data_IF_278669009203
#
_entry.id   IF_278669009203
#
_cell.length_a   1.000
_cell.length_b   1.000
_cell.length_c   1.000
_cell.angle_alpha   90.00
_cell.angle_beta   90.00
_cell.angle_gamma   90.00
#
_symmetry.space_group_name_H-M   'P 1'
#
loop_
_entity.id
_entity.type
_entity.pdbx_description
1 polymer ?
#
# COMPACT_ATOMS: atom_id res chain seq x y z
N UNK A 1 23.31 -2.81 18.50
CA UNK A 1 22.46 -2.51 17.29
C UNK A 1 21.73 -2.88 17.02
N UNK A 2 20.17 -3.08 17.91
CA UNK A 2 19.47 -3.89 17.84
C UNK A 2 18.66 -3.76 16.54
N UNK A 3 17.88 -4.87 16.76
CA UNK A 3 16.97 -5.14 15.57
C UNK A 3 15.27 -4.17 15.76
N UNK A 4 15.39 -2.88 14.68
CA UNK A 4 14.46 -1.99 14.44
C UNK A 4 13.49 -2.30 13.90
N UNK A 5 14.02 -3.34 12.55
CA UNK A 5 13.60 -3.72 11.66
C UNK A 5 12.23 -4.35 11.54
N UNK A 6 12.07 -5.32 12.82
CA UNK A 6 11.12 -6.33 13.42
C UNK A 6 9.59 -5.48 13.92
N UNK A 7 10.13 -4.67 14.82
CA UNK A 7 9.41 -3.83 15.05
C UNK A 7 8.43 -2.76 14.38
N UNK A 8 9.19 -2.33 13.20
CA UNK A 8 8.57 -1.09 12.21
C UNK A 8 8.05 -2.11 11.31
N UNK A 9 7.52 -3.52 10.68
CA UNK A 9 7.24 -4.18 9.98
C UNK A 9 5.55 -4.52 10.60
N UNK A 10 5.97 -4.72 11.92
CA UNK A 10 4.65 -4.94 13.05
C UNK A 10 3.92 -3.87 12.99
N UNK A 11 4.42 -2.52 13.10
CA UNK A 11 3.62 -1.24 13.40
C UNK A 11 3.16 -1.31 12.10
N UNK A 12 3.71 -1.08 10.84
CA UNK A 12 3.17 -0.99 9.59
C UNK A 12 2.14 -2.07 9.31
N UNK A 13 2.42 -3.70 9.59
CA UNK A 13 1.26 -4.68 9.24
C UNK A 13 0.00 -4.86 9.99
N UNK A 14 0.07 -4.69 11.51
CA UNK A 14 -0.13 -5.09 12.60
C UNK A 14 -0.80 -3.71 13.30
N UNK A 15 -0.73 -2.57 12.80
CA UNK A 15 -1.19 -1.15 13.27
C UNK A 15 -2.55 -1.27 14.34
N UNK A 16 -2.77 -0.40 15.29
CA UNK A 16 -4.07 -0.90 16.14
C UNK A 16 -5.24 -0.53 14.90
N UNK A 17 -5.37 0.72 14.36
CA UNK A 17 -6.05 0.68 12.77
C UNK A 17 -6.42 -0.34 12.28
N UNK A 18 -6.18 -0.93 11.92
CA UNK A 18 -6.42 -2.75 11.20
C UNK A 18 -6.81 -3.35 12.31
N UNK A 19 -6.57 -3.62 13.57
CA UNK A 19 -7.09 -4.50 14.29
C UNK A 19 -8.72 -3.75 14.31
N UNK A 20 -8.89 -2.72 14.73
CA UNK A 20 -10.24 -1.94 14.67
C UNK A 20 -10.59 -1.79 13.59
N UNK A 21 -10.21 -2.29 12.65
CA UNK A 21 -11.04 -2.59 11.46
C UNK A 21 -11.70 -3.52 11.19
N UNK A 22 -10.68 -4.30 11.06
CA UNK A 22 -10.89 -6.58 11.73
C UNK A 22 -11.93 -6.51 12.89
N UNK A 23 -12.16 -5.87 13.66
CA UNK A 23 -13.10 -5.70 15.14
C UNK A 23 -14.38 -5.15 14.84
N UNK A 24 -14.41 -4.21 13.23
CA UNK A 24 -15.83 -3.65 12.75
C UNK A 24 -15.90 -2.55 13.46
N UNK A 25 -14.84 -1.89 14.58
CA UNK A 25 -14.97 -1.07 15.39
C UNK A 25 -14.09 0.66 14.89
N UNK A 26 -13.43 0.48 13.96
CA UNK A 26 -12.74 1.50 13.28
C UNK A 26 -13.77 2.85 13.03
N UNK A 27 -13.67 3.53 13.29
CA UNK A 27 -14.44 5.22 13.42
C UNK A 27 -14.13 6.46 12.07
N UNK A 28 -13.20 5.90 11.58
CA UNK A 28 -12.32 6.82 10.88
C UNK A 28 -12.01 6.57 9.55
N UNK A 29 -12.49 5.31 9.45
CA UNK A 29 -12.72 4.26 8.27
C UNK A 29 -12.71 4.62 6.79
N UNK A 30 -13.92 6.51 6.77
CA UNK A 30 -14.15 7.01 5.74
C UNK A 30 -13.31 8.17 5.55
N UNK A 31 -12.31 8.35 7.07
CA UNK A 31 -11.52 9.40 6.35
C UNK A 31 -10.20 8.68 5.94
N UNK A 32 -9.71 6.95 6.30
CA UNK A 32 -8.48 6.78 5.60
C UNK A 32 -9.24 5.75 4.21
N UNK A 33 -10.25 5.59 3.76
CA UNK A 33 -10.55 5.62 2.56
C UNK A 33 -10.68 6.70 1.92
N UNK A 34 -10.99 8.16 1.80
CA UNK A 34 -10.55 9.03 1.51
C UNK A 34 -9.05 9.27 1.00
N UNK A 35 -8.70 9.41 2.05
CA UNK A 35 -7.21 9.66 1.59
C UNK A 35 -6.47 8.29 0.71
N UNK A 36 -6.84 7.35 1.05
CA UNK A 36 -6.19 6.09 0.71
C UNK A 36 -6.34 6.30 -1.47
N UNK A 37 -7.84 6.59 -1.79
CA UNK A 37 -8.17 6.94 -2.48
C UNK A 37 -7.18 7.86 -3.57
N UNK A 38 -6.58 8.97 -3.09
CA UNK A 38 -5.67 9.78 -3.10
C UNK A 38 -4.28 9.12 -3.22
N UNK A 39 -3.64 8.42 -2.30
CA UNK A 39 -2.70 7.32 -2.21
C UNK A 39 -3.03 6.81 -3.94
N UNK A 40 -3.68 6.01 -4.14
CA UNK A 40 -4.13 5.31 -5.42
C UNK A 40 -3.48 5.67 -6.52
N UNK A 41 -4.69 7.07 -6.66
CA UNK A 41 -4.30 7.71 -7.83
C UNK A 41 -2.39 8.34 -7.80
N UNK A 42 -1.91 8.51 -6.99
CA UNK A 42 -0.36 9.24 -7.09
C UNK A 42 0.31 7.48 -7.60
N UNK A 43 0.28 6.30 -6.86
CA UNK A 43 0.65 5.06 -6.93
C UNK A 43 0.69 4.91 -8.30
N UNK A 44 -0.58 5.05 -9.16
CA UNK A 44 -0.85 4.66 -10.64
C UNK A 44 -0.19 5.08 -11.20
N UNK A 45 0.17 6.82 -11.20
CA UNK A 45 1.27 7.47 -11.70
C UNK A 45 1.95 7.03 -11.73
N UNK A 46 2.89 6.56 -10.31
CA UNK A 46 4.62 6.18 -10.31
C UNK A 46 4.49 4.73 -10.92
N UNK A 47 3.32 3.67 -10.57
CA UNK A 47 3.42 2.57 -11.31
C UNK A 47 3.66 2.53 -12.83
N UNK A 48 2.93 3.55 -13.43
CA UNK A 48 2.89 3.77 -15.21
C UNK A 48 4.49 4.46 -15.35
N UNK A 49 4.78 5.17 -14.46
CA UNK A 49 6.04 6.02 -14.63
C UNK A 49 7.06 4.76 -14.76
N UNK A 50 7.18 3.50 -14.17
CA UNK A 50 7.58 2.54 -14.02
C UNK A 50 7.95 1.97 -15.10
N UNK A 51 6.87 1.10 -15.33
CA UNK A 51 6.55 0.57 -16.84
C UNK A 51 7.37 0.87 -17.82
N UNK A 52 7.22 2.08 -17.90
CA UNK A 52 8.62 2.63 -18.95
C UNK A 52 9.93 2.40 -18.82
N UNK A 53 10.46 2.63 -17.94
CA UNK A 53 11.98 2.08 -17.74
C UNK A 53 12.00 1.15 -17.29
N UNK A 54 10.78 -0.25 -16.99
CA UNK A 54 11.13 -1.59 -16.77
C UNK A 54 11.68 -2.00 -17.58
N UNK A 55 13.00 -3.46 -17.40
CA UNK A 55 13.05 -4.32 -18.39
C UNK A 55 12.21 -5.25 -18.86
N UNK A 56 12.04 -5.52 -20.06
CA UNK A 56 10.46 -6.45 -20.87
C UNK A 56 10.35 -7.25 -19.74
N UNK A 57 11.10 -8.03 -19.37
CA UNK A 57 10.38 -9.22 -18.78
C UNK A 57 9.66 -8.69 -16.58
N UNK A 58 9.52 -7.37 -16.81
CA UNK A 58 9.09 -6.78 -15.86
C UNK A 58 7.77 -6.06 -16.40
N UNK A 59 7.66 -5.66 -17.18
CA UNK A 59 6.67 -4.58 -17.69
C UNK A 59 5.40 -4.78 -17.88
N UNK A 60 4.56 -6.10 -17.87
CA UNK A 60 4.19 -6.61 -17.80
C UNK A 60 3.33 -6.74 -16.68
N UNK A 61 3.46 -7.14 -15.50
CA UNK A 61 3.42 -7.00 -14.16
C UNK A 61 3.56 -6.01 -13.26
N UNK A 62 4.08 -5.03 -13.57
CA UNK A 62 3.78 -4.03 -13.39
C UNK A 62 2.37 -3.46 -13.98
N UNK A 63 2.17 -3.02 -15.10
CA UNK A 63 1.27 -2.85 -15.91
C UNK A 63 -0.24 -3.23 -15.46
N UNK A 64 0.01 -4.72 -14.90
CA UNK A 64 -1.36 -5.43 -14.37
C UNK A 64 -1.63 -4.90 -12.93
N UNK A 65 -0.77 -4.34 -12.09
CA UNK A 65 -0.85 -3.57 -10.90
C UNK A 65 -1.85 -2.13 -11.76
N UNK A 66 -0.88 -1.16 -12.27
CA UNK A 66 -1.79 -0.07 -13.42
C UNK A 66 -2.94 -0.74 -13.44
N UNK A 67 -3.22 -1.40 -13.97
CA UNK A 67 -4.64 -2.10 -14.56
C UNK A 67 -5.73 -2.25 -13.15
N UNK A 68 -5.09 -2.81 -12.07
CA UNK A 68 -5.64 -3.39 -11.19
C UNK A 68 -6.03 -2.17 -10.04
N UNK A 69 -5.39 -0.98 -9.82
CA UNK A 69 -5.17 0.34 -9.20
C UNK A 69 -6.53 1.34 -9.81
N UNK A 70 -7.08 1.08 -11.37
CA UNK A 70 -7.87 1.47 -11.79
C UNK A 70 -8.75 1.10 -11.28
N UNK A 71 -9.20 -0.12 -11.49
CA UNK A 71 -10.53 -1.23 -10.54
C UNK A 71 -10.47 -0.65 -9.66
N UNK A 72 -9.58 -0.77 -8.79
CA UNK A 72 -9.60 0.10 -7.42
C UNK A 72 -10.36 1.03 -7.02
N UNK A 73 -10.06 2.03 -7.95
CA UNK A 73 -10.56 3.67 -7.80
C UNK A 73 -12.16 3.37 -8.27
N UNK A 74 -12.82 2.97 -8.63
CA UNK A 74 -13.83 2.31 -9.24
C UNK A 74 -14.66 1.71 -7.92
N UNK A 75 -13.68 0.52 -7.18
CA UNK A 75 -14.23 -0.13 -6.05
C UNK A 75 -14.82 1.56 -4.90
N UNK A 76 -13.70 2.01 -4.55
CA UNK A 76 -13.70 3.45 -3.61
C UNK A 76 -14.74 4.10 -4.23
N UNK A 77 -15.23 4.24 -5.37
CA UNK A 77 -16.91 4.91 -5.36
C UNK A 77 -17.21 4.44 -4.97
N UNK A 78 -17.61 3.27 -5.29
CA UNK A 78 -19.19 2.51 -4.09
C UNK A 78 -18.57 2.53 -3.09
N UNK A 79 -17.46 2.19 -1.98
CA UNK A 79 -17.55 2.22 -1.03
C UNK A 79 -17.82 3.32 -0.12
N UNK A 80 -17.34 4.80 -1.11
CA UNK A 80 -17.53 5.93 -0.73
C UNK A 80 -19.31 5.96 -0.53
N UNK A 81 -20.21 5.50 -1.68
CA UNK A 81 -21.47 5.54 -1.32
C UNK A 81 -22.17 5.03 -0.74
N UNK A 82 -21.66 3.48 -0.31
CA UNK A 82 -22.14 2.50 1.13
C UNK A 82 -21.88 3.23 2.08
N UNK A 83 -20.31 3.94 2.68
CA UNK A 83 -20.41 4.77 3.66
C UNK A 83 -20.92 6.43 3.93
N UNK A 84 -21.31 6.63 2.77
CA UNK A 84 -22.09 7.84 2.76
C UNK A 84 -20.69 8.89 2.74
N UNK A 85 -19.57 8.79 2.26
CA UNK A 85 -18.21 9.57 3.03
C UNK A 85 -17.97 10.39 1.03
N UNK A 86 -17.18 11.59 1.56
CA UNK A 86 -17.13 12.10 0.16
C UNK A 86 -15.16 11.51 -0.06
N UNK A 87 -14.92 11.09 -1.12
CA UNK A 87 -13.58 11.14 -1.94
C UNK A 87 -13.07 12.42 -1.86
N UNK A 88 -13.64 13.24 -2.30
CA UNK A 88 -12.78 14.82 -2.71
C UNK A 88 -13.00 15.51 -1.38
N UNK A 89 -11.66 15.36 -1.01
CA UNK A 89 -10.86 16.01 0.23
C UNK A 89 -9.31 16.28 -0.11
N UNK A 90 -9.11 17.07 0.87
CA UNK A 90 -8.06 18.11 1.10
C UNK A 90 -6.46 17.00 1.13
N UNK A 91 -5.69 16.54 0.82
CA UNK A 91 -4.68 15.61 1.09
C UNK A 91 -4.02 16.06 2.71
N UNK A 92 -4.29 15.08 3.68
CA UNK A 92 -3.25 15.35 4.71
C UNK A 92 -1.74 14.94 4.75
N UNK A 93 -1.62 15.17 5.92
CA UNK A 93 0.28 15.51 5.87
C UNK A 93 1.04 14.42 5.95
N UNK A 94 0.19 12.77 6.00
CA UNK A 94 1.12 11.75 6.18
C UNK A 94 0.59 11.14 4.47
N UNK A 95 -0.35 11.67 3.56
CA UNK A 95 -0.58 11.40 2.25
C UNK A 95 -0.06 12.26 1.61
N UNK A 96 0.24 13.64 1.92
CA UNK A 96 1.64 14.28 1.11
C UNK A 96 2.55 14.29 1.31
N UNK A 97 3.03 13.38 2.46
CA UNK A 97 4.43 12.64 2.55
C UNK A 97 4.82 11.56 1.44
N UNK A 98 3.89 10.54 1.57
CA UNK A 98 3.35 9.54 0.98
C UNK A 98 3.30 10.00 -1.22
N UNK A 99 2.97 10.48 -1.04
CA UNK A 99 3.63 11.47 -2.45
C UNK A 99 4.80 12.05 -3.01
N UNK A 100 5.33 12.66 -2.05
CA UNK A 100 6.27 13.02 -2.42
C UNK A 100 7.42 11.74 -2.20
N UNK A 101 7.25 10.86 -1.44
CA UNK A 101 7.95 9.57 -1.76
C UNK A 101 7.81 8.85 -3.16
N UNK A 102 7.00 8.70 -3.32
CA UNK A 102 6.24 8.43 -4.64
C UNK A 102 6.99 8.55 -5.92
N UNK A 103 7.19 10.36 -5.67
CA UNK A 103 8.08 10.96 -6.76
C UNK A 103 9.38 11.09 -6.87
N UNK A 104 10.28 10.80 -5.03
CA UNK A 104 11.47 10.26 -5.14
C UNK A 104 12.13 9.02 -5.73
N UNK A 105 10.89 8.06 -5.47
CA UNK A 105 11.06 6.65 -6.10
C UNK A 105 11.33 6.68 -7.87
N UNK A 106 10.38 8.06 -8.25
CA UNK A 106 10.54 8.22 -9.92
C UNK A 106 12.05 8.46 -10.18
N UNK A 107 12.59 8.84 -9.55
CA UNK A 107 14.07 9.24 -9.89
C UNK A 107 14.94 7.87 -9.12
N UNK A 108 14.61 7.25 -8.80
CA UNK A 108 15.59 5.88 -8.40
C UNK A 108 15.63 5.40 -9.09
N UNK A 109 16.59 4.36 -9.95
CA UNK A 109 17.01 3.42 -10.59
C UNK A 109 16.36 2.46 -10.27
N UNK A 110 15.87 1.65 -11.48
CA UNK A 110 14.59 0.83 -11.87
C UNK A 110 14.45 -0.36 -10.58
N UNK A 111 15.64 -1.32 -10.05
CA UNK A 111 16.00 -2.06 -9.29
C UNK A 111 15.45 -1.41 -7.71
N UNK A 112 15.53 -0.17 -7.29
CA UNK A 112 15.38 0.54 -6.05
C UNK A 112 13.62 0.30 -6.23
N UNK A 113 13.50 0.90 -7.40
CA UNK A 113 11.44 1.55 -7.62
C UNK A 113 10.80 0.22 -7.64
N UNK A 114 11.29 -0.62 -8.06
CA UNK A 114 11.14 -2.46 -8.13
C UNK A 114 10.61 -3.12 -6.68
N UNK A 115 12.10 -2.75 -5.60
CA UNK A 115 11.90 -3.47 -4.06
C UNK A 115 10.77 -2.38 -3.42
N UNK A 116 10.89 -1.08 -3.79
CA UNK A 116 9.79 -0.53 -3.57
C UNK A 116 8.29 -0.97 -3.04
N UNK A 117 8.07 -0.29 -5.00
CA UNK A 117 7.07 -1.30 -5.39
C UNK A 117 6.47 -2.42 -5.05
N UNK A 118 7.74 -4.06 -4.59
CA UNK A 118 6.97 -4.97 -4.24
C UNK A 118 6.41 -4.76 -2.40
N UNK A 119 7.25 -3.65 -2.07
CA UNK A 119 7.36 -4.10 -0.41
C UNK A 119 5.75 -3.23 -0.35
N UNK A 120 5.72 -2.12 -0.79
CA UNK A 120 4.29 -1.65 -0.92
C UNK A 120 3.13 -2.37 -0.10
N UNK A 121 3.10 -3.36 -1.93
CA UNK A 121 2.01 -4.04 -1.84
C UNK A 121 1.85 -5.25 -0.88
N UNK A 122 3.14 -6.14 -0.40
CA UNK A 122 3.56 -7.02 0.78
C UNK A 122 2.93 -6.39 1.58
N UNK A 123 3.42 -5.25 1.99
CA UNK A 123 2.98 -4.74 3.67
C UNK A 123 1.52 -4.65 3.52
N UNK A 124 0.75 -4.00 2.37
CA UNK A 124 -0.43 -3.78 2.50
C UNK A 124 -1.50 -5.38 2.28
N UNK A 125 -1.19 -6.29 1.77
CA UNK A 125 -1.54 -7.71 1.89
C UNK A 125 -1.70 -7.98 3.33
N UNK A 126 -0.09 -7.87 3.71
CA UNK A 126 0.25 -8.61 5.30
C UNK A 126 -1.01 -8.01 6.45
N UNK A 127 -0.82 -6.67 5.92
CA UNK A 127 -2.22 -5.28 6.92
C UNK A 127 -3.65 -5.87 6.84
N UNK A 128 -3.78 -6.41 5.65
CA UNK A 128 -5.58 -6.88 5.47
C UNK A 128 -5.42 -7.84 5.59
N UNK A 129 -4.72 -9.13 5.75
CA UNK A 129 -4.77 -10.63 6.68
C UNK A 129 -4.96 -10.04 7.86
N UNK A 130 -4.08 -9.27 8.59
CA UNK A 130 -3.98 -9.24 10.15
C UNK A 130 -5.62 -8.73 10.68
N UNK A 131 -5.62 -7.52 9.84
CA UNK A 131 -7.17 -7.34 9.94
C UNK A 131 -8.53 -8.60 10.04
N UNK A 132 -8.58 -9.16 8.68
CA UNK A 132 -9.17 -10.26 8.52
C UNK A 132 -9.11 -11.05 9.90
N UNK A 133 -7.51 -11.48 10.27
CA UNK A 133 -7.44 -12.24 11.49
C UNK A 133 -8.53 -11.99 13.00
N UNK A 134 -8.40 -10.52 12.85
CA UNK A 134 -8.81 -9.74 14.63
C UNK A 134 -10.22 -9.87 14.90
N UNK A 135 -11.29 -10.24 13.43
CA UNK A 135 -12.48 -10.71 13.65
C UNK A 135 -13.35 -10.63 12.55
N UNK A 136 -14.65 -10.43 12.48
CA UNK A 136 -15.48 -10.36 11.21
C UNK A 136 -15.36 -9.49 10.41
N UNK A 137 -14.90 -8.38 11.19
CA UNK A 137 -15.01 -7.14 9.91
C UNK A 137 -16.20 -6.01 10.02
N UNK A 138 -17.33 -7.01 10.23
CA UNK A 138 -18.35 -6.14 10.31
C UNK A 138 -18.67 -5.03 8.78
N UNK A 139 -18.74 -3.89 9.24
CA UNK A 139 -19.01 -2.83 7.93
C UNK A 139 -18.06 -2.71 7.11
N UNK A 140 -16.65 -2.96 7.68
CA UNK A 140 -15.63 -3.25 6.81
C UNK A 140 -15.01 -4.31 5.98
N UNK A 141 -15.89 -5.58 6.16
CA UNK A 141 -15.72 -6.95 5.67
C UNK A 141 -15.57 -6.62 4.02
N UNK A 142 -16.05 -5.64 3.67
CA UNK A 142 -15.85 -6.03 1.61
C UNK A 142 -13.96 -5.62 1.53
N UNK A 143 -13.50 -4.20 2.21
CA UNK A 143 -12.50 -4.09 2.58
C UNK A 143 -11.10 -4.96 2.83
N UNK A 144 -11.42 -6.10 3.98
CA UNK A 144 -10.59 -7.46 4.01
C UNK A 144 -10.76 -8.02 3.02
N UNK A 145 -12.08 -8.60 2.18
CA UNK A 145 -12.13 -9.15 1.28
C UNK A 145 -11.33 -8.89 -0.48
N UNK A 146 -11.76 -7.70 -0.43
CA UNK A 146 -10.86 -6.82 -1.62
C UNK A 146 -9.40 -7.00 -1.52
N UNK A 147 -8.51 -6.42 -0.54
CA UNK A 147 -6.97 -6.74 -0.50
C UNK A 147 -6.70 -7.81 0.27
N UNK A 148 -7.52 -8.85 0.38
CA UNK A 148 -7.05 -10.48 0.43
C UNK A 148 -7.67 -11.59 -0.37
N UNK A 149 -7.93 -11.12 -1.78
CA UNK A 149 -8.14 -11.52 -2.98
C UNK A 149 -7.45 -12.55 -3.56
N UNK A 150 -7.64 -13.77 -3.81
CA UNK A 150 -6.59 -14.66 -4.62
C UNK A 150 -5.71 -13.87 -5.46
N UNK A 151 -6.34 -13.05 -6.62
CA UNK A 151 -5.52 -12.41 -7.73
C UNK A 151 -4.45 -11.21 -6.86
N UNK A 152 -5.02 -10.69 -6.14
CA UNK A 152 -4.22 -9.69 -5.93
C UNK A 152 -2.78 -10.78 -4.90
N UNK A 153 -3.19 -11.20 -3.85
CA UNK A 153 -1.92 -12.45 -3.67
C UNK A 153 -1.36 -12.93 -4.47
N UNK A 154 -1.83 -13.41 -6.14
CA UNK A 154 -0.76 -13.53 -6.84
C UNK A 154 -0.14 -12.49 -7.94
N UNK A 155 -0.44 -11.48 -7.79
CA UNK A 155 0.36 -10.36 -8.03
C UNK A 155 1.05 -9.98 -7.21
N UNK A 156 1.52 -9.92 -5.64
CA UNK A 156 2.45 -9.72 -5.13
C UNK A 156 3.26 -10.55 -5.09
N UNK A 157 2.91 -11.68 -5.40
CA UNK A 157 4.12 -13.23 -5.49
C UNK A 157 4.70 -13.01 -6.91
N UNK A 158 3.98 -12.22 -7.84
CA UNK A 158 4.85 -12.33 -9.49
C UNK A 158 5.66 -10.68 -9.19
N UNK A 159 5.22 -9.98 -8.38
CA UNK A 159 6.26 -8.52 -8.15
C UNK A 159 7.15 -9.08 -7.05
N UNK A 160 7.28 -9.96 -6.34
CA UNK A 160 8.37 -10.47 -5.30
C UNK A 160 9.43 -11.53 -6.14
N UNK A 161 9.19 -11.90 -7.15
CA UNK A 161 10.14 -12.80 -8.33
C UNK A 161 10.81 -11.28 -8.86
N UNK A 162 10.62 -10.42 -9.22
CA UNK A 162 11.29 -9.37 -9.92
C UNK A 162 12.08 -8.39 -8.77
N UNK A 163 10.92 -8.01 -7.65
CA UNK A 163 12.18 -7.25 -6.63
C UNK A 163 13.24 -8.28 -6.08
N UNK A 164 13.41 -9.58 -6.27
CA UNK A 164 14.15 -10.14 -5.64
C UNK A 164 15.51 -10.36 -6.40
N UNK A 165 14.70 -10.21 -7.71
CA UNK A 165 15.97 -10.35 -8.97
C UNK A 165 16.59 -8.82 -9.12
N UNK A 166 15.66 -7.79 -8.44
CA UNK A 166 16.41 -6.55 -8.61
C UNK A 166 17.23 -6.16 -7.37
N UNK A 167 16.77 -6.75 -6.00
CA UNK A 167 17.65 -6.83 -4.78
C UNK A 167 19.20 -7.34 -5.33
N UNK A 168 18.83 -8.62 -5.78
CA UNK A 168 20.60 -8.98 -6.01
C UNK A 168 21.59 -8.54 -6.98
N UNK A 169 21.06 -7.15 -8.19
CA UNK A 169 21.52 -6.12 -8.83
C UNK A 169 22.35 -5.39 -8.01
N UNK A 170 21.40 -4.84 -6.78
CA UNK A 170 21.90 -3.86 -5.66
C UNK A 170 22.61 -4.81 -4.61
N UNK A 171 23.27 -5.68 -4.82
CA UNK A 171 23.95 -6.87 -3.76
C UNK A 171 23.14 -6.27 -2.13
N UNK A 172 21.53 -6.88 -2.60
CA UNK A 172 21.13 -6.69 -1.07
C UNK A 172 21.13 -4.68 -0.58
N UNK A 173 21.58 -4.14 -1.10
CA UNK A 173 21.36 -2.65 -0.29
C UNK A 173 20.25 -1.87 -0.63
N UNK A 174 18.96 -2.42 0.06
CA UNK A 174 17.89 -2.17 -0.03
C UNK A 174 17.21 -1.83 1.24
N UNK A 175 18.22 -1.22 2.32
CA UNK A 175 17.23 -1.38 3.68
C UNK A 175 16.81 -0.14 4.09
N UNK A 176 17.56 0.60 3.20
CA UNK A 176 17.08 2.10 3.49
C UNK A 176 15.78 2.49 3.37
N UNK A 177 15.28 1.93 1.65
CA UNK A 177 14.62 2.13 1.09
C UNK A 177 13.16 1.00 1.69
N UNK A 178 13.19 -0.08 2.38
CA UNK A 178 12.34 -0.84 3.16
C UNK A 178 12.18 -0.15 4.40
N UNK A 179 13.11 0.54 5.08
CA UNK A 179 12.53 1.52 5.74
C UNK A 179 11.69 2.88 5.64
N UNK A 180 12.40 3.64 4.88
CA UNK A 180 10.76 4.34 3.87
C UNK A 180 9.77 4.35 3.76
N UNK A 181 9.82 3.25 3.23
CA UNK A 181 8.09 2.77 3.04
C UNK A 181 7.44 2.33 4.01
N UNK A 182 8.42 1.34 5.07
CA UNK A 182 7.33 1.29 6.43
C UNK A 182 6.97 2.27 7.08
N UNK A 183 8.01 3.21 7.36
CA UNK A 183 7.52 4.80 7.68
C UNK A 183 6.60 5.55 7.23
N UNK A 184 6.38 5.58 5.47
CA UNK A 184 5.03 5.77 5.32
C UNK A 184 4.07 5.04 5.38
N UNK A 185 3.70 3.85 5.53
CA UNK A 185 3.05 2.98 6.27
C UNK A 185 2.47 3.33 7.33
N UNK A 186 3.42 3.35 8.64
CA UNK A 186 2.99 3.57 9.67
C UNK A 186 2.11 5.06 9.58
N UNK A 187 2.98 5.76 9.09
CA UNK A 187 2.35 7.28 9.58
C UNK A 187 0.92 7.45 8.53
N UNK A 188 0.43 6.74 7.57
CA UNK A 188 -0.33 6.54 7.21
C UNK A 188 -1.63 5.74 7.76
N UNK A 189 -0.95 4.63 8.19
CA UNK A 189 -2.23 4.31 9.60
C UNK A 189 -2.54 5.23 10.63
N UNK A 190 -1.98 5.87 11.57
CA UNK A 190 -1.07 6.52 11.93
C UNK A 190 -2.86 7.49 12.16
N UNK A 191 -2.32 8.74 11.00
CA UNK A 191 -3.71 9.58 10.38
C UNK A 191 -5.13 8.91 10.64
N UNK A 192 -5.41 7.35 10.63
CA UNK A 192 -6.71 7.62 11.07
C UNK A 192 -7.09 6.40 11.60
N UNK A 193 -5.95 7.02 13.14
CA UNK A 193 -6.37 6.29 13.99
C UNK A 193 -6.80 7.32 14.94
N UNK A 194 -6.13 8.75 14.62
CA UNK A 194 -6.78 10.32 15.09
C UNK A 194 -6.23 11.08 14.09
N UNK A 195 -7.21 11.37 13.23
CA UNK A 195 -7.46 12.45 12.58
C UNK A 195 -7.72 13.73 12.72
N UNK A 196 -5.83 13.96 13.38
CA UNK A 196 -5.62 15.81 13.82
C UNK A 196 -6.37 16.51 12.59
#
# INVERSE_FOLDING_TARGET
>A
MEDKQPDLWNRATRHPFLREVGQGRAKFFGVWLAQDALFVADLIVFQSRLVARAPRSSQAVIAEGVVGLIAELDWFDQQADVLGVSLRVEPMKATCAYRAFLHELDTEPYPRAMVALWLLERVYLQAWRYAGSCGSAGRHAAAVAHWTDPAFVRYVTALEDRASAAAQELNGDVQDIGRAVLACEVDFWDMAQDPA
#
